data_IF_507009325115
#
_entry.id   IF_507009325115
#
_cell.length_a   1.000
_cell.length_b   1.000
_cell.length_c   1.000
_cell.angle_alpha   90.00
_cell.angle_beta   90.00
_cell.angle_gamma   90.00
#
_symmetry.space_group_name_H-M   'P 1'
#
loop_
_entity.id
_entity.type
_entity.pdbx_description
1 polymer ?
#
# COMPACT_ATOMS: atom_id res chain seq x y z
N UNK A 1 7.91 -13.89 49.97
CA UNK A 1 6.44 -13.99 49.24
C UNK A 1 7.00 -13.32 47.59
N UNK A 2 7.11 -13.68 46.77
CA UNK A 2 7.05 -13.17 45.76
C UNK A 2 5.90 -12.51 45.27
N UNK A 3 5.20 -11.32 45.16
CA UNK A 3 3.92 -10.57 44.83
C UNK A 3 3.90 -11.61 43.19
N UNK A 4 2.35 -12.04 43.36
CA UNK A 4 1.84 -13.04 42.09
C UNK A 4 2.40 -12.00 40.84
N UNK A 5 2.75 -13.03 40.10
CA UNK A 5 3.14 -12.75 38.40
C UNK A 5 1.65 -12.39 37.74
N UNK A 6 1.51 -11.03 37.73
CA UNK A 6 0.66 -10.55 37.00
C UNK A 6 0.98 -11.21 35.23
N UNK A 7 0.28 -12.04 34.93
CA UNK A 7 0.60 -12.53 33.51
C UNK A 7 0.09 -11.07 32.54
N UNK A 8 1.30 -11.08 31.53
CA UNK A 8 1.48 -9.80 30.88
C UNK A 8 0.54 -10.29 30.00
N UNK A 9 -0.22 -9.92 29.31
CA UNK A 9 -1.52 -10.16 28.82
C UNK A 9 -0.36 -9.64 27.11
N UNK A 10 0.02 -10.53 26.26
CA UNK A 10 1.14 -10.06 24.89
C UNK A 10 -0.10 -9.58 23.91
N UNK A 11 -0.16 -8.38 23.40
CA UNK A 11 -0.91 -7.91 23.12
C UNK A 11 -0.58 -8.70 21.71
N UNK A 12 -1.45 -8.45 20.74
CA UNK A 12 -1.45 -8.45 18.77
C UNK A 12 -0.16 -8.01 18.46
N UNK A 13 1.07 -8.92 17.89
CA UNK A 13 1.86 -8.75 17.46
C UNK A 13 2.04 -8.11 15.80
N UNK A 14 2.79 -7.13 15.60
CA UNK A 14 3.00 -6.93 13.90
C UNK A 14 4.26 -7.60 13.78
N UNK A 15 3.92 -8.16 12.45
CA UNK A 15 5.17 -8.47 11.45
C UNK A 15 5.99 -7.37 11.14
N UNK A 16 5.53 -6.17 10.76
CA UNK A 16 5.83 -5.33 9.85
C UNK A 16 7.02 -5.21 10.88
N UNK A 17 8.36 -4.75 10.54
CA UNK A 17 9.76 -4.01 11.19
C UNK A 17 9.75 -2.78 10.92
N UNK A 18 10.19 -2.20 12.21
CA UNK A 18 10.72 -0.72 12.05
C UNK A 18 11.27 0.21 11.08
N UNK A 19 11.16 1.07 10.20
CA UNK A 19 12.50 1.36 9.08
C UNK A 19 13.48 1.38 9.91
N UNK A 20 15.04 1.23 9.00
CA UNK A 20 16.54 1.47 9.73
C UNK A 20 16.39 2.94 9.82
N UNK A 21 17.13 2.97 10.97
CA UNK A 21 17.28 4.94 11.27
C UNK A 21 16.78 5.46 12.21
N UNK A 22 15.70 4.88 13.15
CA UNK A 22 14.54 5.15 13.59
C UNK A 22 14.98 4.05 15.25
N UNK A 23 14.81 4.23 16.23
CA UNK A 23 14.78 3.62 17.60
C UNK A 23 13.67 2.46 17.36
N UNK A 24 14.01 1.36 17.02
CA UNK A 24 13.45 0.05 17.24
C UNK A 24 12.56 -0.33 17.94
N UNK A 25 11.74 -1.18 18.34
CA UNK A 25 10.73 -1.87 19.13
C UNK A 25 11.97 -2.46 20.33
N UNK A 26 11.05 -1.85 21.44
CA UNK A 26 11.54 -1.96 22.81
C UNK A 26 12.21 -3.55 23.01
N UNK A 27 11.37 -5.03 22.74
CA UNK A 27 11.19 -6.07 23.03
C UNK A 27 10.73 -6.46 24.45
N UNK A 28 10.28 -5.47 25.30
CA UNK A 28 9.85 -5.39 26.50
C UNK A 28 8.21 -6.46 26.48
N UNK A 29 7.99 -7.14 27.35
CA UNK A 29 6.69 -7.62 27.26
C UNK A 29 5.33 -7.11 27.01
N UNK A 30 4.40 -7.71 26.80
CA UNK A 30 3.08 -6.85 26.53
C UNK A 30 2.67 -5.74 25.61
N UNK A 31 2.37 -4.98 26.01
CA UNK A 31 2.10 -3.58 25.51
C UNK A 31 3.45 -2.55 25.45
N UNK A 32 4.36 -3.12 26.19
CA UNK A 32 5.63 -2.30 25.89
C UNK A 32 6.20 -2.99 24.54
N UNK A 33 6.28 -3.89 23.87
CA UNK A 33 6.58 -4.70 22.96
C UNK A 33 7.22 -3.88 21.49
N UNK A 34 6.41 -3.00 20.76
CA UNK A 34 6.50 -2.11 20.29
C UNK A 34 6.48 -0.91 20.24
N UNK A 35 7.16 -0.24 19.75
CA UNK A 35 7.18 1.32 19.86
C UNK A 35 5.78 1.71 18.44
N UNK A 36 4.93 2.55 19.16
CA UNK A 36 3.83 3.01 18.58
C UNK A 36 4.19 4.34 17.68
N UNK A 37 3.79 4.60 16.56
CA UNK A 37 4.13 5.51 15.49
C UNK A 37 4.96 5.48 14.35
N UNK A 38 6.03 4.33 14.87
CA UNK A 38 7.20 4.16 13.83
C UNK A 38 6.91 3.93 12.37
N UNK A 39 7.40 4.21 11.44
CA UNK A 39 7.42 3.85 10.25
C UNK A 39 7.69 2.24 10.42
N UNK A 40 6.81 1.47 8.93
CA UNK A 40 7.23 0.05 9.11
C UNK A 40 7.46 -0.32 7.48
N UNK A 41 8.22 -1.64 7.33
CA UNK A 41 8.36 -2.08 5.98
C UNK A 41 7.59 -3.49 6.43
N UNK A 42 7.68 -4.10 5.28
CA UNK A 42 7.26 -5.56 4.96
C UNK A 42 8.48 -6.10 4.31
N UNK A 43 8.25 -7.46 4.33
CA UNK A 43 7.74 -8.34 5.10
C UNK A 43 8.42 -8.33 6.16
N UNK A 44 7.10 -8.94 7.13
CA UNK A 44 7.99 -9.27 8.94
C UNK A 44 8.54 -10.25 8.74
N UNK A 45 8.52 -11.40 8.51
CA UNK A 45 9.61 -12.51 8.20
C UNK A 45 10.07 -12.42 6.25
N UNK A 46 11.06 -13.26 6.63
CA UNK A 46 12.25 -12.83 5.48
C UNK A 46 13.15 -11.43 5.53
N UNK A 47 12.91 -11.40 4.10
CA UNK A 47 14.18 -10.37 4.13
C UNK A 47 13.36 -8.92 3.60
N UNK A 48 13.97 -7.87 4.28
CA UNK A 48 13.22 -6.50 3.47
C UNK A 48 13.00 -5.93 2.70
N UNK A 49 12.04 -5.52 2.50
CA UNK A 49 11.23 -5.17 1.12
C UNK A 49 11.19 -3.27 1.41
N UNK A 50 11.58 -2.63 0.08
CA UNK A 50 10.87 -1.31 0.51
C UNK A 50 9.14 -1.28 0.34
N UNK A 51 8.73 -2.07 0.61
CA UNK A 51 7.18 -2.19 0.94
C UNK A 51 6.83 -1.19 2.22
N UNK A 52 6.25 -0.13 2.64
CA UNK A 52 5.90 0.46 3.57
C UNK A 52 4.92 -0.14 4.18
N UNK A 53 3.82 -0.36 5.15
CA UNK A 53 2.79 -1.06 5.93
C UNK A 53 1.99 -0.41 5.40
N UNK A 54 0.60 -1.21 5.75
CA UNK A 54 -0.42 -0.64 5.15
C UNK A 54 -0.97 0.24 5.52
N UNK A 55 -1.00 0.80 7.29
CA UNK A 55 -1.15 2.00 7.94
C UNK A 55 -0.13 2.95 7.64
N UNK A 56 0.43 2.79 7.31
CA UNK A 56 1.52 3.95 6.89
C UNK A 56 1.01 4.37 5.37
N UNK A 57 1.02 3.23 4.48
CA UNK A 57 0.21 4.52 3.20
C UNK A 57 -1.58 4.52 3.47
N UNK A 58 -1.92 4.13 3.82
CA UNK A 58 -3.51 4.52 4.36
C UNK A 58 -3.26 6.31 5.40
N UNK A 59 -1.93 6.60 6.07
CA UNK A 59 -2.11 7.55 6.58
C UNK A 59 -1.31 8.69 5.13
N UNK A 60 -0.83 8.06 4.59
CA UNK A 60 -0.02 9.18 2.96
C UNK A 60 -1.69 9.54 2.30
N UNK A 61 -2.39 8.40 2.36
CA UNK A 61 -3.81 8.53 1.51
C UNK A 61 -4.61 9.66 2.01
N UNK A 62 -4.34 9.78 3.46
CA UNK A 62 -5.23 10.64 4.51
C UNK A 62 -4.82 12.07 4.17
N UNK A 63 -3.82 12.24 3.22
CA UNK A 63 -3.40 13.30 3.22
C UNK A 63 -2.73 14.06 1.69
N UNK A 64 -2.54 12.97 1.44
CA UNK A 64 -2.21 13.40 -0.02
C UNK A 64 -3.22 12.83 -1.50
N UNK A 65 -4.33 11.96 -0.96
CA UNK A 65 -5.58 11.34 -1.23
C UNK A 65 -5.23 10.00 -2.14
N UNK A 66 -6.12 9.30 -2.42
CA UNK A 66 -5.61 7.78 -3.05
C UNK A 66 -5.26 7.87 -4.34
N UNK A 67 -5.64 8.60 -5.37
CA UNK A 67 -5.23 8.49 -6.96
C UNK A 67 -3.90 8.93 -7.45
N UNK A 68 -2.81 9.20 -6.28
CA UNK A 68 -1.56 9.37 -7.15
C UNK A 68 -2.06 10.54 -7.76
N UNK A 69 0.28 10.91 -8.14
CA UNK A 69 0.82 12.05 -8.74
C UNK A 69 -0.12 12.13 -10.40
N UNK A 70 -0.52 10.33 -10.96
CA UNK A 70 -0.74 10.92 -12.72
C UNK A 70 -1.83 11.10 -12.50
N UNK A 71 -2.79 10.83 -11.83
CA UNK A 71 -4.27 11.26 -11.83
C UNK A 71 -4.55 13.01 -11.26
N UNK A 72 -3.39 13.46 -10.61
CA UNK A 72 -3.59 14.57 -9.92
C UNK A 72 -3.31 16.12 -11.24
N UNK A 73 -3.22 15.13 -12.18
CA UNK A 73 -2.74 16.43 -13.65
C UNK A 73 -3.94 16.78 -13.88
N UNK A 74 -5.26 15.87 -13.67
CA UNK A 74 -6.52 16.09 -14.41
C UNK A 74 -7.59 16.42 -13.69
N UNK A 75 -7.45 16.23 -11.89
CA UNK A 75 -7.98 16.33 -11.10
C UNK A 75 -7.84 17.85 -10.28
N UNK A 76 -8.98 18.54 -9.77
CA UNK A 76 -8.98 19.69 -9.44
C UNK A 76 -8.73 19.66 -7.79
N UNK A 77 -8.79 18.78 -7.22
CA UNK A 77 -8.91 18.04 -5.73
C UNK A 77 -8.94 16.77 -5.52
N UNK A 78 -7.98 16.58 -4.53
CA UNK A 78 -7.43 15.13 -4.36
C UNK A 78 -8.63 14.57 -3.91
N UNK A 79 -8.73 12.70 -3.89
CA UNK A 79 -9.78 12.00 -3.77
C UNK A 79 -9.41 11.20 -2.23
N UNK A 80 -10.33 11.96 -1.05
CA UNK A 80 -9.91 11.21 -0.16
C UNK A 80 -11.10 10.30 0.48
N UNK A 81 -10.41 9.00 1.46
CA UNK A 81 -11.29 7.73 1.59
C UNK A 81 -12.44 9.06 3.02
N UNK A 82 -13.83 8.94 2.78
CA UNK A 82 -14.52 9.01 3.51
C UNK A 82 -14.61 8.27 5.02
N UNK A 83 -14.72 6.85 4.93
CA UNK A 83 -14.19 5.93 5.64
C UNK A 83 -12.93 4.86 5.72
N UNK A 84 -12.66 4.66 6.78
CA UNK A 84 -12.08 3.16 6.46
C UNK A 84 -13.17 2.00 7.95
N UNK A 85 -13.18 1.06 6.89
CA UNK A 85 -13.78 0.08 8.04
C UNK A 85 -12.99 -0.94 7.96
N UNK A 86 -12.75 -1.63 9.02
CA UNK A 86 -12.49 -2.91 9.59
C UNK A 86 -13.06 -3.73 9.62
N UNK A 87 -12.96 -5.07 9.43
CA UNK A 87 -13.58 -6.33 9.30
C UNK A 87 -13.10 -6.94 10.93
N UNK A 88 -14.60 -8.16 11.16
CA UNK A 88 -14.34 -8.07 12.61
C UNK A 88 -13.10 -9.01 13.16
N UNK A 89 -12.09 -8.12 13.69
CA UNK A 89 -10.65 -8.57 14.49
C UNK A 89 -10.66 -7.99 15.50
N UNK A 90 -9.57 -8.21 16.28
CA UNK A 90 -8.97 -7.54 17.49
C UNK A 90 -8.74 -6.00 17.01
N UNK A 91 -9.66 -5.07 17.48
CA UNK A 91 -9.27 -3.92 17.31
C UNK A 91 -8.99 -2.82 18.51
N UNK A 92 -8.50 -1.86 18.02
CA UNK A 92 -8.52 -0.76 19.44
C UNK A 92 -8.48 0.47 18.46
N UNK A 93 -9.75 1.25 18.73
CA UNK A 93 -10.04 2.67 18.25
C UNK A 93 -8.98 3.86 18.18
N UNK A 94 -8.19 3.85 18.88
CA UNK A 94 -7.19 3.97 19.52
C UNK A 94 -5.80 4.39 18.84
N UNK A 95 -5.77 3.10 18.52
CA UNK A 95 -4.57 2.48 17.99
C UNK A 95 -4.83 2.97 16.46
N UNK A 96 -6.09 2.56 15.94
CA UNK A 96 -6.51 3.11 14.23
C UNK A 96 -6.29 4.85 14.05
N UNK A 97 -6.59 5.52 14.86
CA UNK A 97 -6.37 6.68 14.95
C UNK A 97 -5.15 7.66 14.75
N UNK A 98 -4.62 7.06 16.11
CA UNK A 98 -3.04 7.14 15.95
C UNK A 98 -2.24 6.72 14.38
N UNK A 99 -2.75 5.81 13.90
CA UNK A 99 -2.26 5.28 12.97
C UNK A 99 -2.45 5.98 11.47
N UNK A 100 -3.77 6.71 11.54
CA UNK A 100 -4.15 7.25 10.30
C UNK A 100 -4.17 8.83 10.46
N UNK A 101 -4.39 8.78 11.04
CA UNK A 101 -4.97 10.61 11.83
C UNK A 101 -3.97 11.15 12.45
N UNK A 102 -3.93 10.85 13.96
CA UNK A 102 -3.33 11.57 14.64
C UNK A 102 -1.83 11.64 14.50
N UNK A 103 -1.09 11.16 14.16
CA UNK A 103 0.12 10.97 13.34
C UNK A 103 0.76 11.83 12.68
N UNK A 104 -0.47 12.54 11.71
CA UNK A 104 -0.49 13.70 10.39
C UNK A 104 -1.36 14.75 11.02
N UNK A 105 -1.72 14.75 11.96
CA UNK A 105 -2.50 15.97 12.22
C UNK A 105 -1.97 17.13 12.37
N UNK A 106 -0.72 17.07 12.79
CA UNK A 106 -0.17 18.33 12.62
C UNK A 106 0.97 18.93 11.76
N UNK A 107 0.38 18.13 10.22
CA UNK A 107 1.01 18.11 8.71
C UNK A 107 0.73 19.24 8.69
N UNK A 108 0.90 20.79 7.98
CA UNK A 108 0.85 21.93 8.09
C UNK A 108 1.79 22.51 6.45
N UNK A 109 1.13 23.82 5.84
CA UNK A 109 2.09 24.19 4.97
C UNK A 109 1.38 23.17 3.64
N UNK A 110 0.43 23.25 3.47
CA UNK A 110 0.02 21.97 2.25
C UNK A 110 -0.24 23.04 1.18
N UNK A 111 -0.16 22.59 0.00
CA UNK A 111 -0.55 23.35 -1.59
C UNK A 111 -2.13 23.39 -1.23
N UNK A 112 -2.63 24.41 -2.02
CA UNK A 112 -4.39 24.30 -2.18
C UNK A 112 -4.66 22.88 -2.20
N UNK A 113 -5.57 22.39 -1.57
CA UNK A 113 -6.55 21.18 -1.89
C UNK A 113 -6.02 20.68 -1.29
N UNK A 114 -4.63 19.86 -0.39
CA UNK A 114 -4.11 19.02 0.02
C UNK A 114 -4.42 19.48 1.76
N UNK A 115 -5.19 18.60 2.13
CA UNK A 115 -5.51 18.67 3.59
C UNK A 115 -5.15 17.40 4.70
N UNK A 116 -4.83 16.76 6.04
CA UNK A 116 -5.60 15.58 6.95
C UNK A 116 -6.86 15.86 6.80
N UNK A 117 -7.42 14.87 6.27
CA UNK A 117 -8.53 14.46 6.58
C UNK A 117 -9.12 13.86 7.86
N UNK A 118 -10.08 14.51 8.77
CA UNK A 118 -10.51 13.24 9.60
C UNK A 118 -11.58 12.01 9.51
N UNK A 119 -10.79 10.75 8.67
CA UNK A 119 -11.83 9.64 8.12
C UNK A 119 -12.75 9.01 9.24
N UNK A 120 -13.62 8.44 8.85
CA UNK A 120 -14.25 7.62 9.70
C UNK A 120 -13.70 6.68 10.17
N UNK A 121 -13.52 6.04 11.02
CA UNK A 121 -12.93 4.64 11.51
C UNK A 121 -14.30 3.85 12.36
N UNK A 122 -14.09 2.73 11.72
CA UNK A 122 -15.10 1.82 11.72
C UNK A 122 -14.82 0.55 12.08
N UNK A 123 -15.56 -0.48 12.65
CA UNK A 123 -15.46 -1.76 12.68
C UNK A 123 -16.89 -2.29 12.58
N UNK A 124 -16.45 -3.22 11.46
CA UNK A 124 -18.13 -4.02 11.04
C UNK A 124 -17.86 -5.38 12.15
N UNK A 125 -19.24 -6.05 12.11
CA UNK A 125 -19.68 -7.11 13.31
C UNK A 125 -19.74 -8.05 12.17
N UNK A 126 -19.47 -7.75 10.73
CA UNK A 126 -19.47 -8.88 9.60
C UNK A 126 -18.20 -9.91 9.91
N UNK A 127 -18.28 -11.30 10.24
CA UNK A 127 -17.02 -12.41 10.52
C UNK A 127 -17.50 -12.73 8.77
N UNK A 128 -15.86 -12.53 8.26
CA UNK A 128 -15.75 -12.78 6.89
C UNK A 128 -15.06 -14.43 7.47
N UNK A 129 -15.63 -14.95 6.35
CA UNK A 129 -15.87 -16.37 6.20
C UNK A 129 -14.42 -17.25 6.89
N UNK A 130 -13.74 -16.67 5.28
CA UNK A 130 -12.01 -17.04 5.20
C UNK A 130 -11.09 -16.30 6.40
N UNK A 131 -11.74 -14.99 7.16
CA UNK A 131 -10.73 -14.58 8.07
C UNK A 131 -9.88 -15.98 8.78
N UNK A 132 -8.58 -15.66 10.04
CA UNK A 132 -8.07 -16.28 10.49
C UNK A 132 -8.86 -16.76 11.86
N UNK A 133 -9.82 -16.20 12.70
CA UNK A 133 -10.85 -16.28 13.19
C UNK A 133 -11.81 -17.54 12.69
N UNK A 134 -12.40 -17.27 11.89
CA UNK A 134 -13.58 -18.33 11.11
C UNK A 134 -12.86 -19.00 10.85
N UNK A 135 -11.61 -19.44 10.31
CA UNK A 135 -11.22 -20.63 9.82
C UNK A 135 -10.73 -21.09 10.57
N UNK A 136 -10.34 -21.19 11.82
CA UNK A 136 -9.55 -21.42 13.07
C UNK A 136 -11.10 -21.82 13.91
N UNK A 137 -11.76 -21.91 13.93
CA UNK A 137 -12.89 -22.07 14.60
C UNK A 137 -13.86 -23.28 13.88
N UNK A 138 -13.54 -23.16 12.74
CA UNK A 138 -14.30 -23.97 11.58
C UNK A 138 -13.08 -25.26 12.19
N UNK A 139 -11.86 -25.40 12.61
CA UNK A 139 -11.09 -26.53 12.61
C UNK A 139 -10.65 -26.68 14.35
N UNK A 140 -11.78 -26.54 14.86
CA UNK A 140 -11.27 -27.00 16.45
C UNK A 140 -10.92 -27.84 16.84
N UNK A 141 -11.04 -29.09 16.23
CA UNK A 141 -10.95 -30.62 15.90
C UNK A 141 -9.52 -31.29 14.86
N UNK A 142 -8.62 -30.40 14.52
CA UNK A 142 -7.90 -30.52 13.60
C UNK A 142 -6.27 -29.21 13.71
N UNK A 143 -5.78 -29.56 14.52
CA UNK A 143 -4.43 -29.31 15.00
C UNK A 143 -3.51 -29.00 13.73
N UNK A 144 -3.48 -27.45 13.34
CA UNK A 144 -2.73 -27.03 12.02
C UNK A 144 -2.22 -25.55 12.21
N UNK A 145 -0.71 -25.50 11.61
CA UNK A 145 -0.70 -24.17 11.35
C UNK A 145 -1.53 -22.98 10.29
N UNK A 146 -2.22 -22.21 10.57
CA UNK A 146 -2.61 -21.24 9.82
C UNK A 146 -2.45 -20.47 8.56
N UNK A 147 -1.90 -20.60 7.64
CA UNK A 147 -0.88 -19.64 6.57
C UNK A 147 -1.78 -19.16 5.81
N UNK A 148 -1.80 -18.11 5.77
CA UNK A 148 -2.35 -17.28 4.71
C UNK A 148 -1.87 -17.63 3.18
N UNK A 149 -2.93 -17.28 2.15
CA UNK A 149 -2.87 -17.93 0.75
C UNK A 149 -1.78 -16.46 0.29
N UNK A 150 -0.98 -16.88 -0.48
CA UNK A 150 0.33 -16.61 -1.36
C UNK A 150 -0.66 -15.56 -2.71
N UNK A 151 -1.76 -16.01 -2.91
CA UNK A 151 -2.22 -15.32 -3.91
C UNK A 151 -3.22 -14.06 -3.82
N UNK A 152 -3.16 -12.73 -4.22
CA UNK A 152 -3.85 -11.86 -4.42
C UNK A 152 -5.06 -11.63 -5.22
N UNK A 153 -5.88 -11.22 -4.86
CA UNK A 153 -7.35 -10.74 -5.95
C UNK A 153 -7.60 -9.31 -6.35
N UNK A 154 -7.73 -9.03 -7.62
CA UNK A 154 -7.76 -7.87 -7.97
C UNK A 154 -8.72 -7.71 -8.76
N UNK A 155 -9.88 -7.16 -8.60
CA UNK A 155 -11.00 -6.22 -9.50
C UNK A 155 -11.53 -5.20 -9.43
N UNK A 156 -11.93 -4.68 -10.96
CA UNK A 156 -13.26 -3.39 -10.38
C UNK A 156 -13.83 -3.62 -11.30
N UNK A 157 -14.99 -2.80 -10.88
CA UNK A 157 -16.38 -2.51 -11.78
C UNK A 157 -16.36 -2.01 -13.47
N UNK A 158 -15.55 -2.22 -14.20
CA UNK A 158 -15.12 -1.75 -14.82
C UNK A 158 -15.18 -3.22 -16.88
N UNK A 159 -16.21 -2.34 -17.24
CA UNK A 159 -16.82 -4.00 -17.92
C UNK A 159 -15.31 -4.67 -18.70
N UNK A 160 -14.29 -3.63 -19.62
CA UNK A 160 -13.66 -4.06 -20.11
C UNK A 160 -12.04 -4.61 -19.14
N UNK A 161 -12.15 -4.70 -17.90
CA UNK A 161 -11.07 -5.22 -17.03
C UNK A 161 -11.75 -6.31 -16.18
N UNK A 162 -10.94 -7.64 -16.57
CA UNK A 162 -11.60 -8.59 -15.67
C UNK A 162 -10.56 -9.04 -14.59
N UNK A 163 -11.24 -9.76 -13.83
CA UNK A 163 -10.51 -10.36 -12.90
C UNK A 163 -8.93 -10.71 -12.93
N UNK A 164 -8.08 -10.34 -12.24
CA UNK A 164 -6.68 -10.49 -12.18
C UNK A 164 -6.40 -10.97 -10.51
N UNK A 165 -5.65 -12.22 -10.84
CA UNK A 165 -5.59 -13.16 -9.84
C UNK A 165 -4.09 -13.32 -10.22
N UNK A 166 -3.47 -12.94 -9.07
CA UNK A 166 -1.85 -12.74 -8.65
C UNK A 166 -1.04 -13.65 -7.61
N UNK A 167 0.16 -14.33 -8.03
CA UNK A 167 0.62 -14.83 -7.40
C UNK A 167 2.21 -14.68 -7.28
N UNK A 168 2.83 -14.40 -6.55
CA UNK A 168 4.36 -13.72 -6.46
C UNK A 168 4.37 -12.88 -7.07
N UNK A 169 3.22 -12.44 -7.19
CA UNK A 169 3.72 -10.66 -8.11
C UNK A 169 3.48 -10.55 -9.54
N UNK A 170 3.02 -12.03 -9.97
CA UNK A 170 2.51 -12.77 -11.51
C UNK A 170 1.52 -12.78 -11.31
N UNK A 171 0.72 -12.48 -12.92
CA UNK A 171 -0.53 -13.70 -12.99
C UNK A 171 -0.64 -14.89 -12.69
N UNK A 172 -1.84 -15.77 -11.72
CA UNK A 172 -2.06 -17.25 -12.22
C UNK A 172 -1.59 -18.03 -13.26
N UNK A 173 -0.89 -18.80 -12.69
CA UNK A 173 -0.56 -20.03 -14.38
C UNK A 173 0.68 -19.78 -14.90
N UNK A 174 1.39 -18.36 -14.43
CA UNK A 174 2.74 -17.84 -15.16
C UNK A 174 4.35 -18.69 -14.80
N UNK A 175 4.25 -19.25 -16.25
CA UNK A 175 5.82 -20.08 -16.09
C UNK A 175 6.94 -19.54 -15.47
N UNK A 176 8.19 -19.85 -15.34
CA UNK A 176 9.05 -19.59 -15.26
C UNK A 176 9.66 -18.87 -16.55
N UNK A 177 9.41 -19.41 -18.34
CA UNK A 177 9.69 -19.08 -19.09
C UNK A 177 8.51 -17.87 -19.59
N UNK A 178 7.68 -17.99 -19.20
CA UNK A 178 6.43 -16.45 -19.32
C UNK A 178 6.69 -15.28 -18.47
N UNK A 179 7.90 -15.13 -17.74
CA UNK A 179 7.60 -13.98 -16.55
C UNK A 179 7.79 -12.43 -17.39
N UNK A 180 8.97 -12.99 -18.41
CA UNK A 180 9.71 -11.71 -19.65
C UNK A 180 7.87 -10.99 -20.82
N UNK A 181 7.15 -12.29 -20.59
CA UNK A 181 6.15 -11.74 -21.25
C UNK A 181 5.23 -10.10 -20.85
N UNK A 182 4.55 -9.70 -22.07
CA UNK A 182 3.59 -8.56 -21.88
C UNK A 182 2.69 -9.06 -21.00
N UNK A 183 2.09 -10.86 -21.05
CA UNK A 183 0.93 -11.73 -20.74
C UNK A 183 1.56 -11.76 -19.25
N UNK A 184 2.44 -11.73 -18.51
CA UNK A 184 2.86 -12.01 -17.32
C UNK A 184 3.10 -11.02 -16.30
N UNK A 185 1.99 -9.98 -17.04
CA UNK A 185 2.06 -8.33 -16.16
C UNK A 185 0.58 -8.43 -15.25
N UNK A 186 0.49 -7.69 -13.84
CA UNK A 186 -0.49 -7.72 -13.38
C UNK A 186 -1.04 -6.66 -14.04
N UNK A 187 -2.51 -6.22 -14.34
CA UNK A 187 -3.45 -5.47 -14.44
C UNK A 187 -2.99 -3.99 -13.52
N UNK A 188 -2.86 -4.00 -12.38
CA UNK A 188 -2.23 -3.11 -11.49
C UNK A 188 -1.10 -2.57 -11.16
N UNK A 189 -0.29 -3.44 -12.31
CA UNK A 189 1.37 -2.77 -12.38
C UNK A 189 1.35 -1.48 -12.81
N UNK A 190 2.90 -0.77 -12.20
CA UNK A 190 2.97 0.33 -12.77
C UNK A 190 2.88 0.95 -13.89
N UNK A 191 3.51 0.03 -14.46
CA UNK A 191 3.56 0.22 -16.38
C UNK A 191 1.99 -0.17 -17.11
N UNK A 192 0.98 -1.12 -16.45
CA UNK A 192 -0.21 -0.82 -17.00
C UNK A 192 -0.86 0.54 -16.64
N UNK A 193 -0.89 0.51 -15.53
CA UNK A 193 -1.48 2.01 -15.07
C UNK A 193 -0.79 2.85 -15.89
N UNK A 194 0.03 2.97 -15.92
CA UNK A 194 0.65 4.29 -16.64
C UNK A 194 0.70 4.24 -18.38
N UNK A 195 0.05 2.98 -18.77
CA UNK A 195 -0.14 2.85 -19.83
C UNK A 195 -1.75 3.53 -20.00
N UNK A 196 -2.82 3.06 -19.34
CA UNK A 196 -3.72 3.90 -19.29
C UNK A 196 -4.14 4.81 -19.43
N UNK A 197 -2.97 5.66 -18.14
CA UNK A 197 -2.75 7.22 -18.14
C UNK A 197 -2.70 7.83 -19.82
N UNK A 198 -1.31 7.20 -20.70
CA UNK A 198 -1.05 7.52 -21.59
C UNK A 198 -2.33 7.52 -22.84
N UNK A 199 -2.74 6.25 -22.78
CA UNK A 199 -4.36 6.24 -23.26
C UNK A 199 -5.41 7.01 -23.09
N UNK A 200 -5.23 7.89 -22.26
CA UNK A 200 -6.25 9.24 -21.68
C UNK A 200 -5.52 10.38 -22.39
N UNK A 201 -4.30 10.39 -22.28
CA UNK A 201 -3.51 11.43 -23.11
C UNK A 201 -4.01 11.59 -24.88
N UNK A 202 -4.06 10.68 -24.97
CA UNK A 202 -4.03 10.28 -26.44
C UNK A 202 -5.34 10.59 -26.91
N UNK A 203 -6.61 10.24 -26.09
CA UNK A 203 -8.11 10.19 -26.24
C UNK A 203 -8.19 11.97 -26.27
N UNK A 204 -7.42 13.12 -25.56
CA UNK A 204 -7.65 14.30 -25.16
C UNK A 204 -6.66 14.59 -26.33
N UNK A 205 -7.26 16.24 -26.92
CA UNK A 205 -6.82 16.75 -28.14
C UNK A 205 -5.51 17.66 -27.05
N UNK A 206 -4.12 17.42 -27.63
CA UNK A 206 -3.25 18.21 -27.10
C UNK A 206 -3.55 19.89 -26.21
N UNK A 207 -4.36 20.76 -26.72
CA UNK A 207 -4.66 22.03 -26.56
C UNK A 207 -5.41 22.15 -25.41
N UNK A 208 -6.57 20.81 -25.02
CA UNK A 208 -6.84 20.71 -23.44
C UNK A 208 -5.83 19.52 -22.55
N UNK A 209 -5.15 19.75 -22.92
CA UNK A 209 -4.12 19.03 -21.75
C UNK A 209 -4.05 19.48 -20.55
N UNK A 210 -3.51 19.08 -19.36
CA UNK A 210 -2.91 20.15 -18.37
C UNK A 210 -1.74 21.07 -18.76
N UNK A 211 -1.45 22.54 -18.07
CA UNK A 211 -0.25 23.06 -18.25
C UNK A 211 0.55 22.17 -18.10
N UNK A 212 1.00 21.35 -16.82
CA UNK A 212 1.81 20.63 -16.61
C UNK A 212 2.64 19.64 -17.36
N UNK A 213 1.60 19.02 -18.05
CA UNK A 213 2.26 17.63 -19.11
C UNK A 213 2.22 18.69 -20.52
N UNK A 214 1.92 20.09 -20.74
CA UNK A 214 2.12 20.49 -22.21
C UNK A 214 3.49 21.58 -21.96
N UNK A 215 4.34 21.74 -20.61
CA UNK A 215 5.04 23.01 -20.61
C UNK A 215 6.50 22.01 -21.37
N UNK A 216 6.98 20.90 -20.64
CA UNK A 216 8.00 20.20 -21.57
C UNK A 216 7.69 18.50 -21.33
N UNK A 217 8.61 18.26 -22.69
CA UNK A 217 8.50 16.81 -23.42
C UNK A 217 8.83 16.11 -21.76
N UNK A 218 8.00 14.95 -21.49
CA UNK A 218 7.61 13.60 -21.29
C UNK A 218 7.65 12.78 -21.37
N UNK A 219 8.93 11.99 -20.85
CA UNK A 219 9.08 10.75 -21.60
C UNK A 219 9.11 9.21 -20.50
N UNK A 220 9.58 9.37 -19.47
CA UNK A 220 9.79 8.40 -18.40
C UNK A 220 8.17 8.44 -17.38
N UNK A 221 8.05 7.33 -16.54
CA UNK A 221 6.62 7.60 -15.68
C UNK A 221 7.47 8.28 -14.56
N UNK A 222 8.39 8.03 -14.67
CA UNK A 222 8.51 8.95 -13.13
C UNK A 222 8.57 10.95 -13.61
N UNK A 223 9.32 11.38 -14.51
CA UNK A 223 8.96 12.45 -14.91
C UNK A 223 7.76 12.71 -15.33
N UNK A 224 6.47 11.79 -16.03
CA UNK A 224 5.20 12.38 -15.75
C UNK A 224 4.72 12.70 -14.08
N UNK A 225 5.29 11.99 -13.24
CA UNK A 225 4.77 11.93 -11.74
C UNK A 225 4.94 13.38 -10.96
N UNK A 226 6.55 13.37 -11.25
CA UNK A 226 7.27 14.68 -11.20
C UNK A 226 7.01 15.83 -11.33
N UNK A 227 6.59 15.76 -12.38
CA UNK A 227 5.24 17.25 -13.55
C UNK A 227 4.10 17.65 -12.52
N UNK A 228 3.62 16.68 -11.80
CA UNK A 228 2.80 17.05 -10.86
C UNK A 228 2.72 18.30 -9.97
N UNK A 229 3.72 18.79 -10.39
CA UNK A 229 4.34 19.66 -9.34
C UNK A 229 3.46 20.07 -7.65
N UNK A 230 2.13 20.06 -7.71
CA UNK A 230 1.57 20.48 -6.15
C UNK A 230 1.26 19.04 -5.77
N UNK A 231 1.17 17.92 -6.12
CA UNK A 231 1.54 16.69 -5.32
C UNK A 231 2.63 16.19 -4.89
N UNK A 232 3.69 16.85 -5.33
CA UNK A 232 5.08 16.34 -5.10
C UNK A 232 5.29 17.52 -4.11
N UNK A 233 5.30 18.59 -4.32
CA UNK A 233 5.23 19.93 -3.03
C UNK A 233 4.09 19.00 -1.57
N UNK A 234 3.32 18.64 -2.00
CA UNK A 234 2.65 18.24 -0.56
C UNK A 234 3.51 17.05 -0.48
N UNK A 235 3.88 15.89 -0.79
CA UNK A 235 4.64 14.83 -0.66
C UNK A 235 6.02 15.44 -0.20
N UNK A 236 6.70 15.96 -0.37
CA UNK A 236 7.81 16.73 0.24
C UNK A 236 7.86 17.52 1.42
N UNK A 237 6.11 18.30 1.99
CA UNK A 237 5.98 18.20 3.12
C UNK A 237 5.74 17.61 4.02
N UNK A 238 4.82 16.60 3.42
CA UNK A 238 4.67 15.50 4.85
C UNK A 238 5.47 14.57 5.11
N UNK A 239 6.24 14.26 4.21
CA UNK A 239 7.96 13.66 4.37
C UNK A 239 8.65 14.61 5.57
N UNK A 240 9.01 15.52 5.16
CA UNK A 240 9.59 16.82 5.91
C UNK A 240 9.28 16.51 7.56
N UNK A 241 7.56 16.96 7.48
CA UNK A 241 7.18 16.89 9.29
C UNK A 241 6.57 15.44 9.70
N UNK A 242 6.27 14.18 9.12
CA UNK A 242 5.62 13.02 9.95
C UNK A 242 6.30 12.00 9.17
N UNK A 243 6.78 11.68 8.12
CA UNK A 243 7.35 10.31 7.34
C UNK A 243 8.66 10.80 6.89
N UNK A 244 9.84 11.41 7.73
CA UNK A 244 11.20 11.51 7.53
C UNK A 244 11.97 10.36 7.04
N UNK A 245 11.88 9.15 7.52
CA UNK A 245 12.25 7.96 7.46
C UNK A 245 11.23 6.99 6.08
N UNK A 246 10.66 7.92 5.63
CA UNK A 246 10.18 6.90 4.40
C UNK A 246 10.98 6.33 3.35
N UNK A 247 11.08 4.68 3.00
CA UNK A 247 11.67 4.38 2.15
C UNK A 247 11.05 4.38 0.59
N UNK A 248 12.43 4.48 -0.15
CA UNK A 248 11.69 4.94 -1.67
C UNK A 248 12.13 3.63 -2.49
N UNK A 249 11.35 3.18 -3.36
CA UNK A 249 11.43 2.32 -4.12
C UNK A 249 13.27 3.10 -4.62
N UNK A 250 14.15 2.19 -5.64
CA UNK A 250 15.36 2.73 -6.44
C UNK A 250 14.74 3.44 -7.68
N UNK A 251 15.36 4.29 -7.88
CA UNK A 251 15.13 4.90 -9.15
C UNK A 251 14.78 3.97 -10.92
N UNK A 252 15.40 2.95 -10.06
CA UNK A 252 15.28 2.11 -11.96
C UNK A 252 13.40 1.51 -11.72
N UNK A 253 13.05 1.64 -10.94
CA UNK A 253 11.44 0.94 -10.75
C UNK A 253 10.63 2.22 -11.46
N UNK A 254 11.21 3.82 -11.65
CA UNK A 254 10.20 4.21 -11.97
C UNK A 254 10.57 5.05 -13.59
N UNK A 255 12.24 5.23 -13.77
CA UNK A 255 12.76 5.06 -15.03
C UNK A 255 12.18 3.94 -16.24
N UNK A 256 11.12 4.40 -16.90
CA UNK A 256 10.70 2.81 -17.70
C UNK A 256 9.86 4.35 -18.62
N UNK A 257 9.53 4.08 -20.03
CA UNK A 257 8.62 4.09 -20.49
C UNK A 257 7.56 3.18 -21.06
N UNK A 258 6.23 4.26 -21.44
CA UNK A 258 5.23 3.05 -22.00
C UNK A 258 4.97 2.01 -22.75
N UNK A 259 5.87 2.61 -23.68
CA UNK A 259 6.03 1.25 -24.76
C UNK A 259 7.74 0.29 -24.55
N UNK A 260 8.13 0.08 -23.50
CA UNK A 260 9.34 -0.40 -23.41
C UNK A 260 8.83 -2.26 -22.93
N UNK A 261 9.39 -2.88 -23.90
CA UNK A 261 9.34 -4.10 -23.61
C UNK A 261 10.34 -3.95 -22.19
N UNK A 262 9.77 -4.28 -21.12
CA UNK A 262 10.30 -4.31 -19.50
C UNK A 262 11.37 -4.78 -19.61
N UNK A 263 12.81 -5.01 -20.06
CA UNK A 263 13.81 -5.73 -19.63
C UNK A 263 14.43 -5.14 -18.30
N UNK A 264 14.40 -6.55 -17.77
CA UNK A 264 15.30 -6.31 -17.20
C UNK A 264 15.09 -7.24 -15.52
N UNK A 265 16.27 -8.88 -15.18
CA UNK A 265 16.55 -9.04 -14.27
C UNK A 265 16.14 -8.69 -13.05
N UNK A 266 14.67 -8.16 -12.58
CA UNK A 266 13.75 -8.13 -11.73
C UNK A 266 13.00 -9.88 -11.68
N UNK A 267 14.41 -10.71 -10.95
CA UNK A 267 13.95 -11.77 -10.00
C UNK A 267 12.60 -11.57 -8.91
N UNK A 268 11.76 -12.43 -8.75
CA UNK A 268 10.74 -12.50 -8.04
C UNK A 268 10.42 -12.00 -6.84
N UNK A 269 11.80 -11.33 -6.14
CA UNK A 269 11.70 -10.54 -4.83
C UNK A 269 11.23 -9.03 -4.81
N UNK A 270 11.51 -8.54 -6.15
CA UNK A 270 11.78 -7.07 -6.81
C UNK A 270 9.90 -6.97 -7.22
N UNK A 271 9.01 -7.21 -7.42
CA UNK A 271 7.94 -7.20 -8.01
C UNK A 271 7.05 -6.76 -6.08
N UNK A 272 7.35 -6.91 -5.62
CA UNK A 272 6.67 -6.65 -4.11
C UNK A 272 6.51 -5.07 -3.80
N UNK A 273 7.07 -3.96 -4.33
CA UNK A 273 6.35 -2.83 -4.16
C UNK A 273 5.02 -3.01 -4.69
N UNK A 274 4.44 -2.98 -3.97
CA UNK A 274 3.07 -3.00 -3.91
C UNK A 274 2.36 -1.77 -5.08
N UNK A 275 1.72 -1.19 -5.96
CA UNK A 275 1.34 -0.22 -6.55
C UNK A 275 1.37 0.94 -5.36
N UNK A 276 1.51 1.87 -5.93
CA UNK A 276 1.78 3.24 -4.70
C UNK A 276 0.31 3.54 -4.79
N UNK A 277 -0.62 2.85 -5.63
CA UNK A 277 -2.36 3.21 -5.64
C UNK A 277 -2.57 1.55 -5.41
N UNK A 278 -3.67 1.80 -4.33
CA UNK A 278 -4.70 0.66 -4.42
C UNK A 278 -4.97 -0.61 -3.49
N UNK A 279 -3.78 -1.21 -3.41
CA UNK A 279 -3.61 -2.32 -2.93
C UNK A 279 -3.66 -2.24 -1.18
N UNK A 280 -4.71 -2.61 -0.48
CA UNK A 280 -5.29 -3.05 0.68
C UNK A 280 -5.21 -4.30 0.82
N UNK A 281 -4.32 -5.45 1.29
CA UNK A 281 -4.13 -6.65 1.48
C UNK A 281 -4.70 -7.54 2.38
N UNK A 282 -5.92 -7.81 2.20
CA UNK A 282 -6.99 -8.98 2.85
C UNK A 282 -6.28 -10.19 2.55
N UNK A 283 -5.66 -10.69 3.60
CA UNK A 283 -5.34 -12.28 3.84
C UNK A 283 -5.96 -12.97 3.89
N UNK A 284 -6.68 -13.82 2.79
CA UNK A 284 -7.73 -14.96 2.64
C UNK A 284 -6.91 -16.39 3.32
N UNK A 285 -7.48 -17.08 4.27
CA UNK A 285 -6.73 -18.06 4.71
C UNK A 285 -7.42 -19.42 4.33
N UNK A 286 -6.46 -20.14 3.61
CA UNK A 286 -6.87 -21.29 2.70
C UNK A 286 -6.31 -22.88 3.40
N UNK A 287 -7.03 -23.81 3.31
CA UNK A 287 -6.43 -25.12 4.02
C UNK A 287 -5.23 -25.07 2.53
N UNK A 288 -4.40 -25.54 3.59
CA UNK A 288 -3.47 -26.55 2.86
C UNK A 288 -3.64 -28.18 3.48
N UNK A 289 -3.79 -28.91 2.39
CA UNK A 289 -3.79 -30.39 2.34
C UNK A 289 -2.92 -30.54 3.36
#
# INVERSE_FOLDING_TARGET
MAPSGAKVVDVYRTGAKCVSGEVGDSGKPGVAYHRVGLLRVKPGRGDRTCSMSCSDKLARWNVLGCQGSLLMHFIEEPVYLSAVVIGKCPYSQEAMQRALIRRCQNVSSLPKGFGVQEVKIQQSDLLFEQSRCAVQAKRADRPGRLVPCGAAISWSAVPEQPLDVTANGFPQGTTKKGIRSLQARSRISKVELFRSFQELLSSISEDKWPDSLRVQKLETYQEYKEAASAYQEAWSALRKQAFGSWIRNPPDYHQFKGEEKVCNELTGSRVFSSPSCWTIFFPLYLDKP
#
